data_IF_254210259613
#
_entry.id   IF_254210259613
#
_cell.length_a   1.000
_cell.length_b   1.000
_cell.length_c   1.000
_cell.angle_alpha   90.00
_cell.angle_beta   90.00
_cell.angle_gamma   90.00
#
_symmetry.space_group_name_H-M   'P 1'
#
loop_
_entity.id
_entity.type
_entity.pdbx_description
1 polymer ?
#
# COMPACT_ATOMS: atom_id res chain seq x y z
N UNK A 1 13.28 -14.75 4.39
CA UNK A 1 12.52 -15.12 3.48
C UNK A 1 10.80 -14.71 3.64
N UNK A 2 10.22 -14.63 4.15
CA UNK A 2 8.74 -14.45 4.37
C UNK A 2 8.40 -12.77 4.30
N UNK A 3 9.59 -12.23 4.98
CA UNK A 3 9.30 -10.43 5.01
C UNK A 3 9.61 -9.74 3.71
N UNK A 4 10.61 -10.97 3.01
CA UNK A 4 10.88 -9.97 1.77
C UNK A 4 9.99 -10.31 0.90
N UNK A 5 9.42 -11.30 0.43
CA UNK A 5 8.06 -12.31 0.03
C UNK A 5 6.82 -11.62 -0.09
N UNK A 6 6.83 -10.69 1.24
CA UNK A 6 5.73 -9.75 1.80
C UNK A 6 6.02 -8.74 1.57
N UNK A 7 6.96 -8.33 1.29
CA UNK A 7 7.12 -6.37 0.88
C UNK A 7 7.40 -6.30 -0.60
N UNK A 8 7.54 -7.54 -1.46
CA UNK A 8 7.53 -7.09 -2.52
C UNK A 8 6.31 -7.36 -2.99
N UNK A 9 5.36 -8.01 -2.38
CA UNK A 9 4.18 -8.25 -2.80
C UNK A 9 3.24 -7.07 -2.24
N UNK A 10 3.33 -6.52 -1.02
CA UNK A 10 2.71 -5.37 -0.57
C UNK A 10 2.86 -4.16 -1.82
N UNK A 11 4.33 -3.93 -2.15
CA UNK A 11 4.82 -3.21 -3.29
C UNK A 11 3.92 -3.10 -4.33
N UNK A 12 3.87 -4.47 -4.81
CA UNK A 12 3.29 -4.72 -6.29
C UNK A 12 1.78 -3.66 -6.11
N UNK A 13 0.98 -4.87 -4.65
CA UNK A 13 -0.37 -3.94 -4.48
C UNK A 13 -0.63 -2.92 -4.37
N UNK A 14 0.15 -2.11 -3.73
CA UNK A 14 0.36 -0.56 -3.53
C UNK A 14 0.25 0.56 -4.40
N UNK A 15 1.33 -0.01 -5.49
CA UNK A 15 1.44 0.67 -6.90
C UNK A 15 -0.04 0.24 -7.80
N UNK A 16 -0.73 -0.44 -7.84
CA UNK A 16 -1.38 -0.50 -8.24
C UNK A 16 -2.64 -0.04 -7.76
N UNK A 17 -3.24 0.38 -6.60
CA UNK A 17 -3.76 1.17 -5.63
C UNK A 17 -3.64 2.75 -6.25
N UNK A 18 -2.46 3.23 -5.78
CA UNK A 18 -1.76 4.39 -6.53
C UNK A 18 -2.05 4.68 -8.01
N UNK A 19 -2.55 3.66 -9.28
CA UNK A 19 -2.66 3.77 -10.33
C UNK A 19 -4.01 3.79 -10.54
N UNK A 20 -5.01 3.25 -9.78
CA UNK A 20 -6.33 3.11 -9.43
C UNK A 20 -6.76 4.74 -9.72
N UNK A 21 -6.17 5.10 -8.19
CA UNK A 21 -6.53 6.12 -7.44
C UNK A 21 -6.22 7.47 -8.52
N UNK A 22 -4.94 7.55 -9.08
CA UNK A 22 -4.92 8.16 -10.17
C UNK A 22 -6.11 8.32 -11.09
N UNK A 23 -6.54 6.69 -11.39
CA UNK A 23 -7.50 7.41 -12.88
C UNK A 23 -8.75 7.26 -12.18
N UNK A 24 -9.24 7.17 -11.24
CA UNK A 24 -10.29 7.34 -10.67
C UNK A 24 -10.86 8.67 -10.59
N UNK A 25 -9.74 9.69 -10.22
CA UNK A 25 -9.58 11.15 -11.12
C UNK A 25 -10.63 11.64 -12.30
N UNK A 26 -10.17 10.88 -13.31
CA UNK A 26 -10.54 10.83 -14.33
C UNK A 26 -12.01 10.31 -14.89
N UNK A 27 -13.03 10.14 -14.06
CA UNK A 27 -13.69 9.30 -14.08
C UNK A 27 -15.14 10.15 -14.52
N UNK A 28 -16.19 10.01 -15.38
CA UNK A 28 -17.09 10.41 -15.47
C UNK A 28 -17.88 10.93 -13.78
N UNK A 29 -18.75 11.85 -13.49
CA UNK A 29 -19.30 12.71 -12.05
C UNK A 29 -20.64 11.05 -11.88
N UNK A 30 -21.16 10.99 -13.06
CA UNK A 30 -22.20 9.44 -13.57
C UNK A 30 -21.27 8.30 -12.42
N UNK A 31 -20.24 7.80 -12.80
CA UNK A 31 -19.63 6.59 -12.86
C UNK A 31 -18.72 6.85 -11.37
N UNK A 32 -18.20 8.06 -11.05
CA UNK A 32 -16.84 7.80 -10.06
C UNK A 32 -17.68 7.64 -8.65
N UNK A 33 -18.71 7.72 -8.22
CA UNK A 33 -19.32 7.45 -7.11
C UNK A 33 -19.45 5.86 -6.70
N UNK A 34 -19.55 4.50 -7.60
CA UNK A 34 -19.58 3.52 -7.64
C UNK A 34 -17.61 2.84 -7.61
N UNK A 35 -17.30 3.66 -8.69
CA UNK A 35 -16.16 3.36 -8.67
C UNK A 35 -15.19 3.31 -7.55
N UNK A 36 -15.33 4.78 -7.00
CA UNK A 36 -14.87 4.78 -5.55
C UNK A 36 -15.08 3.92 -4.55
N UNK A 37 -16.51 3.50 -4.40
CA UNK A 37 -17.00 3.12 -3.58
C UNK A 37 -16.20 1.30 -3.82
N UNK A 38 -15.69 0.63 -5.01
CA UNK A 38 -15.02 -0.25 -5.09
C UNK A 38 -13.55 -0.31 -4.86
N UNK A 39 -12.89 1.09 -4.93
CA UNK A 39 -11.60 1.50 -5.21
C UNK A 39 -11.08 1.23 -3.32
N UNK A 40 -12.44 1.80 -2.57
CA UNK A 40 -12.25 1.55 -1.25
C UNK A 40 -12.20 0.70 -0.53
N UNK A 41 -13.03 -0.43 -1.17
CA UNK A 41 -12.50 -1.83 -0.64
C UNK A 41 -11.55 -2.22 -1.38
N UNK A 42 -10.47 -2.19 -2.37
CA UNK A 42 -9.27 -2.87 -2.93
C UNK A 42 -8.35 -1.86 -1.65
N UNK A 43 -8.63 -1.07 -1.70
CA UNK A 43 -7.49 -0.32 -0.85
C UNK A 43 -7.45 -0.83 0.36
N UNK A 44 -8.94 -1.13 1.26
CA UNK A 44 -8.90 -1.60 2.35
C UNK A 44 -8.56 -3.23 2.10
N UNK A 45 -8.79 -3.75 1.30
CA UNK A 45 -8.18 -5.03 1.19
C UNK A 45 -6.94 -5.31 1.26
N UNK A 46 -5.72 -4.48 0.42
CA UNK A 46 -4.54 -4.28 0.69
C UNK A 46 -3.54 -3.64 1.69
N UNK A 47 -4.45 -2.86 2.99
CA UNK A 47 -4.33 -2.64 4.41
C UNK A 47 -4.26 -3.59 5.21
N UNK A 48 -5.56 -4.53 4.70
CA UNK A 48 -5.38 -5.65 5.47
C UNK A 48 -4.25 -6.49 5.34
N UNK A 49 -3.85 -7.08 4.39
CA UNK A 49 -2.92 -7.65 4.00
C UNK A 49 -1.48 -7.32 4.40
N UNK A 50 -1.29 -5.86 4.28
CA UNK A 50 -0.07 -5.50 5.16
C UNK A 50 -0.58 -5.04 6.42
N UNK A 51 -1.44 -5.22 7.22
CA UNK A 51 -1.78 -5.84 8.63
C UNK A 51 -1.07 -7.26 8.82
N UNK A 52 -1.48 -8.21 7.88
CA UNK A 52 -1.03 -9.80 8.03
C UNK A 52 0.63 -9.76 7.85
N UNK A 53 1.08 -9.36 7.12
CA UNK A 53 2.53 -8.96 6.69
C UNK A 53 3.06 -8.53 8.21
N UNK A 54 2.79 -7.21 8.66
CA UNK A 54 3.43 -6.65 9.95
C UNK A 54 3.36 -7.43 11.68
N UNK A 55 2.31 -8.55 11.48
CA UNK A 55 1.96 -9.68 12.06
C UNK A 55 2.99 -10.80 12.14
N UNK A 56 3.07 -10.79 11.00
CA UNK A 56 4.15 -12.08 10.45
C UNK A 56 5.93 -11.49 10.64
N UNK A 57 5.69 -10.33 10.92
CA UNK A 57 7.54 -9.98 10.93
C UNK A 57 7.76 -8.88 11.65
N UNK A 58 6.78 -8.39 12.46
CA UNK A 58 6.62 -6.96 13.40
C UNK A 58 7.60 -5.73 12.80
N UNK A 59 7.95 -5.78 11.27
CA UNK A 59 8.75 -4.63 10.80
C UNK A 59 7.48 -3.09 11.01
N UNK A 60 8.25 -2.53 11.20
CA UNK A 60 8.01 -0.86 11.69
C UNK A 60 7.39 -0.34 10.40
N UNK A 61 8.24 -0.68 9.16
CA UNK A 61 7.86 -0.45 7.77
C UNK A 61 6.32 -0.49 7.34
N UNK A 62 6.11 -2.00 7.92
CA UNK A 62 4.58 -1.92 7.50
C UNK A 62 3.58 -1.16 8.29
N UNK A 63 4.09 -1.27 9.57
CA UNK A 63 3.36 -0.31 10.58
C UNK A 63 2.67 1.02 9.79
N UNK A 64 4.07 1.68 9.54
CA UNK A 64 3.43 2.80 8.38
C UNK A 64 3.36 2.65 7.15
N UNK A 65 3.29 2.10 6.36
CA UNK A 65 2.58 1.50 5.69
C UNK A 65 1.03 1.80 5.73
N UNK A 66 0.51 0.89 6.74
CA UNK A 66 -0.95 0.87 7.38
C UNK A 66 -0.92 2.01 7.67
N UNK A 67 -0.56 2.73 8.10
CA UNK A 67 -1.00 4.07 8.68
C UNK A 67 -1.14 5.39 7.71
N UNK A 68 -0.21 5.07 6.50
CA UNK A 68 -0.51 5.85 5.07
C UNK A 68 -1.91 5.57 4.21
N UNK A 69 -1.95 4.04 4.57
CA UNK A 69 -3.09 3.38 3.98
C UNK A 69 -4.30 3.83 4.57
N UNK A 70 -4.47 4.09 5.71
CA UNK A 70 -5.79 4.60 6.30
C UNK A 70 -5.91 6.10 6.35
N UNK A 71 -4.70 7.03 6.09
CA UNK A 71 -4.93 8.52 5.24
C UNK A 71 -5.09 8.57 4.03
N UNK A 72 -4.72 7.58 2.62
CA UNK A 72 -5.09 7.66 1.73
C UNK A 72 -6.45 7.36 1.35
N UNK A 73 -7.19 5.93 2.04
CA UNK A 73 -8.73 5.58 2.24
C UNK A 73 -9.58 6.78 2.37
N UNK A 74 -9.15 7.67 3.77
CA UNK A 74 -10.13 8.81 4.57
C UNK A 74 -9.89 9.49 3.29
N UNK A 75 -9.16 10.09 2.28
CA UNK A 75 -8.23 11.26 1.11
C UNK A 75 -9.52 10.81 0.19
N UNK A 76 -9.51 9.25 -0.38
CA UNK A 76 -10.51 8.94 -1.03
C UNK A 76 -11.38 9.18 -0.90
N UNK A 77 -12.03 8.73 0.62
CA UNK A 77 -13.41 9.05 0.37
C UNK A 77 -13.92 10.57 0.50
N UNK A 78 -12.98 11.33 0.91
CA UNK A 78 -13.24 12.64 0.37
C UNK A 78 -12.76 13.14 -0.61
N UNK A 79 -12.92 12.12 -1.92
CA UNK A 79 -12.69 12.48 -3.17
C UNK A 79 -11.12 13.38 -3.67
N UNK A 80 -10.40 13.65 -2.73
CA UNK A 80 -8.93 14.44 -2.84
C UNK A 80 -7.61 13.24 -2.89
N UNK A 81 -8.33 12.48 -4.47
CA UNK A 81 -7.69 11.92 -4.87
C UNK A 81 -6.22 12.14 -5.11
N UNK A 82 -5.40 13.33 -5.32
CA UNK A 82 -4.22 13.70 -5.73
C UNK A 82 -3.36 13.58 -4.14
N UNK A 83 -4.22 14.29 -3.20
CA UNK A 83 -3.68 13.71 -1.80
C UNK A 83 -3.71 12.39 -1.60
N UNK A 84 -4.56 11.45 -1.66
CA UNK A 84 -4.44 10.20 -1.64
C UNK A 84 -3.33 9.76 -1.92
N UNK A 85 -3.10 9.98 -3.74
CA UNK A 85 -2.50 9.05 -4.08
C UNK A 85 -0.71 9.52 -3.85
N UNK A 86 -0.87 10.58 -3.41
CA UNK A 86 0.92 11.11 -2.28
C UNK A 86 1.05 10.34 -1.43
N UNK A 87 -0.05 9.50 -0.22
CA UNK A 87 0.27 8.75 0.36
C UNK A 87 0.14 7.50 0.40
N UNK A 88 -0.24 6.99 -0.40
CA UNK A 88 -0.14 5.67 -1.18
C UNK A 88 1.19 5.35 -1.64
N UNK A 89 2.23 6.98 -2.61
CA UNK A 89 3.02 7.24 -2.72
C UNK A 89 4.18 6.33 -2.09
N UNK A 90 4.41 7.38 -0.63
CA UNK A 90 4.71 7.25 0.77
C UNK A 90 4.65 6.04 1.43
N UNK A 91 3.26 5.12 1.16
CA UNK A 91 3.24 4.09 1.71
C UNK A 91 4.26 2.78 0.67
N UNK A 92 4.19 2.97 -0.65
CA UNK A 92 5.10 2.25 -1.30
C UNK A 92 6.43 2.26 -1.00
N UNK A 93 6.70 3.45 -0.57
CA UNK A 93 8.57 4.02 0.05
C UNK A 93 8.37 3.20 0.95
N UNK A 94 7.83 3.34 1.84
CA UNK A 94 7.90 2.18 3.64
C UNK A 94 7.34 0.99 3.30
N UNK A 95 7.14 0.33 2.11
CA UNK A 95 7.32 -0.98 1.64
C UNK A 95 8.07 -1.32 1.05
N UNK A 96 9.04 -0.79 0.86
CA UNK A 96 10.41 -0.92 -0.28
C UNK A 96 11.11 -1.17 1.11
N UNK A 97 11.35 -0.11 1.94
CA UNK A 97 12.42 -0.38 2.77
C UNK A 97 12.22 -1.69 3.36
N UNK A 98 11.23 -2.14 4.06
CA UNK A 98 10.99 -3.38 4.77
C UNK A 98 11.69 -4.37 3.70
N UNK A 99 11.60 -4.10 2.95
CA UNK A 99 11.98 -5.43 1.47
C UNK A 99 13.45 -5.13 1.78
N UNK A 100 14.32 -3.65 1.51
CA UNK A 100 15.74 -3.77 1.72
C UNK A 100 16.48 -4.12 3.16
N UNK A 101 15.37 -4.18 4.12
CA UNK A 101 15.79 -4.80 5.52
C UNK A 101 15.61 -6.11 5.64
N UNK A 102 14.82 -6.76 5.09
CA UNK A 102 14.82 -7.77 4.76
C UNK A 102 15.94 -9.00 4.53
N UNK A 103 16.17 -8.36 3.03
CA UNK A 103 17.01 -8.63 1.95
C UNK A 103 18.64 -8.39 2.82
N UNK A 104 18.71 -7.32 3.06
CA UNK A 104 20.45 -7.79 3.76
C UNK A 104 20.46 -8.53 4.94
N UNK A 105 19.32 -9.01 5.57
CA UNK A 105 19.67 -9.70 6.70
C UNK A 105 19.85 -11.10 6.13
N UNK A 106 19.17 -11.53 5.40
CA UNK A 106 19.37 -12.63 4.63
C UNK A 106 20.91 -12.72 3.59
N UNK A 107 21.06 -11.81 2.93
CA UNK A 107 22.43 -11.76 2.17
C UNK A 107 23.77 -11.75 3.77
N UNK A 108 23.52 -11.26 5.10
CA UNK A 108 24.20 -11.29 5.85
C UNK A 108 24.77 -12.80 6.54
N UNK A 109 23.35 -13.35 6.64
CA UNK A 109 23.33 -14.63 6.70
C UNK A 109 23.73 -15.97 5.41
N UNK A 110 23.81 -15.33 4.49
CA UNK A 110 24.70 -16.25 3.74
C UNK A 110 23.32 -17.32 2.78
N UNK A 111 21.83 -16.67 2.94
CA UNK A 111 20.79 -17.20 2.89
C UNK A 111 20.20 -16.80 1.34
N UNK A 112 20.80 -15.78 0.50
CA UNK A 112 20.90 -15.32 -0.49
C UNK A 112 21.93 -14.74 -0.78
#
# INVERSE_FOLDING_TARGET
MKSYQFAERAKSELIVCSQLTTALAGFPDSERPGARRMLIMVLESVRSELEFAFRGTERMEFRKAISLMSDAISLTESDSYGAASLKLSEAISAATTAAQGAWQVLSENGLI
#
